data_IF_088772883714
#
_entry.id   IF_088772883714
#
_cell.length_a   1.000
_cell.length_b   1.000
_cell.length_c   1.000
_cell.angle_alpha   90.00
_cell.angle_beta   90.00
_cell.angle_gamma   90.00
#
_symmetry.space_group_name_H-M   'P 1'
#
loop_
_entity.id
_entity.type
_entity.pdbx_description
1 polymer ?
#
# COMPACT_ATOMS: atom_id res chain seq x y z
N UNK A 1 -10.39 1.80 -7.34
CA UNK A 1 -8.89 2.38 -7.00
C UNK A 1 -9.11 2.00 -5.58
N UNK A 2 -7.65 2.12 -4.73
CA UNK A 2 -7.24 1.59 -3.24
C UNK A 2 -6.87 2.94 -2.73
N UNK A 3 -7.34 3.38 -1.35
CA UNK A 3 -6.17 3.80 -0.73
C UNK A 3 -6.16 2.92 0.29
N UNK A 4 -4.23 2.73 0.28
CA UNK A 4 -3.73 2.08 1.33
C UNK A 4 -3.45 3.14 2.61
N UNK A 5 -3.89 2.69 3.91
CA UNK A 5 -3.84 3.05 4.94
C UNK A 5 -3.42 2.35 6.01
N UNK A 6 -2.30 2.85 7.04
CA UNK A 6 -2.27 2.41 7.95
C UNK A 6 -2.74 2.19 8.98
N UNK A 7 -2.93 0.61 9.58
CA UNK A 7 -3.95 0.02 10.30
C UNK A 7 -3.98 0.58 11.83
N UNK A 8 -2.92 1.39 12.20
CA UNK A 8 -2.66 1.48 13.50
C UNK A 8 -3.33 3.09 13.80
N UNK A 9 -3.00 3.63 13.49
CA UNK A 9 -3.19 5.30 13.12
C UNK A 9 -3.81 5.45 12.09
N UNK A 10 -3.99 4.89 10.76
CA UNK A 10 -5.33 5.35 9.90
C UNK A 10 -5.09 5.71 8.86
N UNK A 11 -3.76 6.71 9.26
CA UNK A 11 -2.96 7.56 8.16
C UNK A 11 -3.18 6.79 6.82
N UNK A 12 -3.10 8.06 5.82
CA UNK A 12 -3.09 7.77 4.34
C UNK A 12 -1.84 7.86 3.88
N UNK A 13 -1.45 6.62 3.32
CA UNK A 13 -0.04 6.37 2.88
C UNK A 13 0.15 6.57 1.30
N UNK A 14 -0.52 5.75 0.61
CA UNK A 14 -0.83 6.07 -1.04
C UNK A 14 -2.03 5.74 -1.22
N UNK A 15 -2.56 5.90 -2.55
CA UNK A 15 -3.48 5.61 -3.29
C UNK A 15 -2.80 4.12 -4.72
N UNK A 16 -3.71 3.27 -4.66
CA UNK A 16 -3.12 1.88 -5.34
C UNK A 16 -4.10 1.42 -6.35
N UNK A 17 -4.04 1.30 -7.55
CA UNK A 17 -4.98 0.91 -8.76
C UNK A 17 -4.69 -0.42 -8.95
N UNK A 18 -5.93 -1.16 -7.99
CA UNK A 18 -6.16 -2.52 -7.88
C UNK A 18 -6.83 -3.17 -9.23
N UNK A 19 -6.25 -3.84 -9.65
CA UNK A 19 -7.09 -4.21 -11.05
C UNK A 19 -7.05 -5.85 -10.42
N UNK A 20 -8.26 -6.00 -10.22
CA UNK A 20 -8.77 -7.64 -10.28
C UNK A 20 -9.51 -7.76 -8.86
N UNK A 21 -10.03 -8.82 -8.61
CA UNK A 21 -10.34 -9.72 -7.49
C UNK A 21 -9.63 -9.81 -6.22
N UNK A 22 -8.06 -10.64 -6.89
CA UNK A 22 -6.91 -11.05 -5.81
C UNK A 22 -7.12 -9.92 -4.78
N UNK A 23 -6.02 -10.86 -3.59
CA UNK A 23 -5.99 -10.20 -2.60
C UNK A 23 -4.67 -8.86 -2.94
N UNK A 24 -4.52 -8.21 -1.74
CA UNK A 24 -3.46 -6.94 -1.76
C UNK A 24 -2.09 -7.70 -1.05
N UNK A 25 -1.46 -8.35 -1.67
CA UNK A 25 -0.29 -9.24 -1.27
C UNK A 25 0.97 -8.17 -1.64
N UNK A 26 0.88 -8.04 -3.26
CA UNK A 26 1.92 -7.57 -4.54
C UNK A 26 1.49 -6.14 -4.48
N UNK A 27 1.94 -4.65 -4.25
CA UNK A 27 1.79 -3.39 -4.43
C UNK A 27 2.87 -2.81 -5.62
N UNK A 28 2.34 -3.46 -7.14
CA UNK A 28 3.36 -3.15 -8.04
C UNK A 28 3.44 -1.31 -8.02
N UNK A 29 5.00 -0.90 -7.93
CA UNK A 29 5.32 0.52 -8.11
C UNK A 29 4.68 1.07 -9.41
N UNK A 30 4.46 0.68 -10.61
CA UNK A 30 3.96 1.07 -11.66
C UNK A 30 2.60 1.55 -11.63
N UNK A 31 1.40 1.27 -10.45
CA UNK A 31 0.22 0.96 -10.70
C UNK A 31 -0.31 2.08 -9.03
N UNK A 32 0.65 2.50 -8.40
CA UNK A 32 0.73 3.45 -7.57
C UNK A 32 0.74 4.58 -8.00
N UNK A 33 -0.41 5.35 -7.61
CA UNK A 33 -1.33 6.93 -8.44
C UNK A 33 -0.65 7.72 -7.92
N UNK A 34 -0.61 7.82 -6.39
CA UNK A 34 -0.53 8.98 -5.44
C UNK A 34 0.24 8.67 -3.85
N UNK A 35 1.64 9.16 -3.65
CA UNK A 35 2.04 9.05 -2.77
C UNK A 35 1.43 10.33 -1.57
N UNK A 36 1.22 10.05 -0.22
CA UNK A 36 0.50 10.56 1.04
C UNK A 36 1.60 11.13 2.19
N UNK A 37 1.74 10.02 2.86
CA UNK A 37 2.65 10.17 4.20
C UNK A 37 3.76 9.07 4.31
N UNK A 38 3.98 8.24 3.29
CA UNK A 38 4.70 7.24 3.47
C UNK A 38 6.03 7.15 3.14
N UNK A 39 6.92 6.71 4.84
CA UNK A 39 8.55 7.37 4.28
C UNK A 39 9.10 5.88 4.18
N UNK A 40 10.33 6.06 3.55
CA UNK A 40 11.15 4.46 2.85
C UNK A 40 12.65 4.32 3.84
N UNK A 41 12.47 3.98 4.86
CA UNK A 41 13.93 3.93 5.53
C UNK A 41 14.40 2.51 4.97
N UNK A 42 15.47 2.11 4.35
CA UNK A 42 16.06 1.33 3.57
C UNK A 42 15.38 0.38 3.25
N UNK A 43 14.99 -0.69 3.27
CA UNK A 43 14.59 -2.12 2.09
C UNK A 43 12.73 -1.57 2.59
N UNK A 44 12.23 -1.20 3.69
CA UNK A 44 11.24 -1.05 4.42
C UNK A 44 10.36 0.28 4.27
N UNK A 45 9.06 0.20 4.21
CA UNK A 45 8.10 0.94 3.79
C UNK A 45 7.40 1.39 5.39
N UNK A 46 7.71 2.78 6.42
CA UNK A 46 7.17 3.04 7.28
C UNK A 46 5.76 4.05 7.02
N UNK A 47 4.74 4.04 8.17
CA UNK A 47 3.82 4.82 8.46
C UNK A 47 4.81 5.91 8.99
N UNK A 48 4.56 7.57 9.45
CA UNK A 48 4.67 8.13 10.31
C UNK A 48 4.64 7.87 11.59
N UNK A 49 3.80 7.23 11.86
CA UNK A 49 3.73 6.44 13.49
C UNK A 49 4.87 5.67 13.39
N UNK A 50 5.76 5.37 12.83
CA UNK A 50 6.83 4.45 13.34
C UNK A 50 6.59 2.96 12.67
N UNK A 51 5.52 2.38 12.34
CA UNK A 51 4.80 0.97 12.49
C UNK A 51 5.29 0.82 10.54
N UNK A 52 6.34 -0.45 10.43
CA UNK A 52 6.43 -0.83 9.18
C UNK A 52 5.08 -1.16 8.52
N UNK A 53 4.85 -0.73 6.82
CA UNK A 53 3.81 -1.12 6.42
C UNK A 53 4.28 -2.22 5.26
N UNK A 54 5.13 -2.20 4.59
CA UNK A 54 5.55 -2.69 3.39
C UNK A 54 7.02 -2.64 3.10
N UNK A 55 7.51 -3.80 2.29
CA UNK A 55 8.81 -3.83 2.28
C UNK A 55 9.16 -3.60 1.23
N UNK A 56 10.43 -3.00 0.44
CA UNK A 56 10.54 -3.06 -0.67
C UNK A 56 10.98 -4.33 -1.37
N UNK A 57 11.10 -4.84 -2.67
CA UNK A 57 10.98 -5.85 -3.30
C UNK A 57 11.95 -5.14 -5.00
N UNK A 58 12.12 -3.92 -5.14
CA UNK A 58 12.31 -3.57 -6.22
C UNK A 58 11.46 -3.23 -7.05
N UNK A 59 10.56 -4.56 -7.68
CA UNK A 59 9.60 -3.75 -8.55
C UNK A 59 8.17 -4.08 -8.30
N UNK A 60 8.09 -4.41 -6.54
CA UNK A 60 6.80 -4.24 -5.91
C UNK A 60 7.34 -3.95 -4.68
N UNK A 61 6.30 -3.54 -4.02
CA UNK A 61 6.11 -3.43 -2.00
C UNK A 61 5.45 -4.78 -1.68
N UNK A 62 6.08 -5.42 -1.03
CA UNK A 62 5.28 -6.81 -0.30
C UNK A 62 4.86 -6.21 1.01
N UNK A 63 3.41 -6.04 1.13
CA UNK A 63 2.58 -5.34 1.93
C UNK A 63 2.81 -6.85 3.37
N UNK A 64 2.41 -6.32 4.04
CA UNK A 64 2.96 -6.68 5.92
C UNK A 64 1.23 -6.66 5.98
N UNK A 65 0.59 -8.20 6.23
CA UNK A 65 -0.72 -8.49 6.30
C UNK A 65 -1.18 -8.16 7.70
N UNK A 66 -1.94 -7.40 7.95
CA UNK A 66 -2.63 -6.75 9.28
C UNK A 66 -1.39 -5.33 9.71
N UNK A 67 -0.54 -5.05 9.26
CA UNK A 67 0.15 -3.40 9.71
C UNK A 67 -0.56 -2.64 8.68
N UNK A 68 -1.79 -2.67 7.28
CA UNK A 68 -2.10 -1.58 6.61
C UNK A 68 -3.47 -2.26 6.63
N UNK A 69 -4.57 -1.29 6.16
CA UNK A 69 -5.95 -1.72 5.81
C UNK A 69 -5.95 -0.85 4.71
N UNK A 70 -7.06 -1.13 3.62
CA UNK A 70 -6.80 -0.26 2.90
C UNK A 70 -8.83 0.54 2.74
N UNK A 71 -9.13 1.25 1.84
CA UNK A 71 -10.47 1.39 1.71
C UNK A 71 -10.80 1.57 0.04
N UNK A 72 -11.84 1.79 -0.62
CA UNK A 72 -12.16 1.97 -1.95
C UNK A 72 -12.48 0.90 -2.50
N UNK A 73 -13.03 1.05 -3.82
CA UNK A 73 -13.44 0.04 -4.83
C UNK A 73 -12.63 -0.63 -5.90
N UNK A 74 -12.47 -1.93 -5.68
CA UNK A 74 -11.23 -2.72 -6.89
C UNK A 74 -11.86 -2.06 -7.91
N UNK A 75 -11.27 -1.85 -9.22
CA UNK A 75 -11.20 -2.07 -10.77
C UNK A 75 -11.74 -3.21 -10.95
N UNK A 76 -12.89 -3.39 -11.72
CA UNK A 76 -12.66 -4.63 -12.48
C UNK A 76 -12.44 -4.47 -13.56
N UNK A 77 -11.47 -5.25 -14.43
CA UNK A 77 -11.23 -5.35 -15.96
C UNK A 77 -12.55 -5.47 -16.73
N UNK A 78 -13.20 -4.73 -17.59
CA UNK A 78 -13.92 -4.60 -18.30
C UNK A 78 -13.03 -5.33 -19.35
#
# INVERSE_FOLDING_TARGET
MLTVVCAACRSKLWRYDKIGHGHVVRCHKARITKWHKAETRGHKLYCPCGKPVAIDKGGHYRMIAGNFTHTGTKRNKR
#
